data_IF_340580405267
#
_entry.id   IF_340580405267
#
_cell.length_a   1.000
_cell.length_b   1.000
_cell.length_c   1.000
_cell.angle_alpha   90.00
_cell.angle_beta   90.00
_cell.angle_gamma   90.00
#
_symmetry.space_group_name_H-M   'P 1'
#
loop_
_entity.id
_entity.type
_entity.pdbx_description
1 polymer ?
#
# COMPACT_ATOMS: atom_id res chain seq x y z
N UNK A 1 15.38 -10.83 0.00
CA UNK A 1 15.48 -11.90 -0.07
C UNK A 1 14.06 -12.87 -0.09
N UNK A 2 14.04 -13.82 -0.61
CA UNK A 2 12.73 -14.41 -1.12
C UNK A 2 11.85 -15.14 -0.75
N UNK A 3 11.77 -15.46 0.62
CA UNK A 3 10.54 -16.40 1.37
C UNK A 3 9.62 -15.67 2.60
N UNK A 4 8.75 -15.81 2.05
CA UNK A 4 7.78 -15.13 3.31
C UNK A 4 8.01 -16.42 4.37
N UNK A 5 8.41 -15.71 5.34
CA UNK A 5 8.78 -16.31 6.62
C UNK A 5 7.14 -16.31 8.48
N UNK A 6 7.00 -17.58 8.33
CA UNK A 6 6.29 -17.63 9.48
C UNK A 6 6.77 -17.56 10.27
N UNK A 7 7.02 -16.39 11.47
CA UNK A 7 7.66 -16.11 12.67
C UNK A 7 6.83 -15.77 13.76
N UNK A 8 6.99 -16.09 15.02
CA UNK A 8 6.26 -16.56 16.19
C UNK A 8 6.01 -15.15 16.79
N UNK A 9 4.97 -14.45 17.43
CA UNK A 9 4.59 -13.34 17.30
C UNK A 9 5.58 -12.34 18.86
N UNK A 10 6.43 -13.32 19.46
CA UNK A 10 7.32 -12.73 19.95
C UNK A 10 8.33 -12.37 19.51
N UNK A 11 8.63 -12.95 18.46
CA UNK A 11 9.86 -12.45 17.70
C UNK A 11 9.55 -11.52 16.90
N UNK A 12 8.56 -11.11 16.66
CA UNK A 12 8.16 -9.38 15.70
C UNK A 12 8.64 -8.42 17.07
N UNK A 13 8.52 -8.48 18.45
CA UNK A 13 8.63 -7.28 19.19
C UNK A 13 9.76 -7.35 19.53
N UNK A 14 11.00 -8.20 19.04
CA UNK A 14 12.17 -7.91 19.45
C UNK A 14 12.91 -7.13 18.43
N UNK A 15 12.30 -6.14 17.87
CA UNK A 15 13.01 -5.46 16.66
C UNK A 15 13.66 -4.68 17.54
N UNK A 16 15.09 -4.16 16.62
CA UNK A 16 15.79 -3.03 17.01
C UNK A 16 15.31 -1.74 17.14
N UNK A 17 14.61 -0.97 18.33
CA UNK A 17 14.21 0.35 18.23
C UNK A 17 15.14 1.23 17.97
N UNK A 18 16.46 1.09 18.19
CA UNK A 18 17.49 1.96 17.35
C UNK A 18 17.36 2.39 16.01
N UNK A 19 16.58 1.99 14.98
CA UNK A 19 16.63 2.74 13.84
C UNK A 19 16.26 3.70 14.03
N UNK A 20 17.31 4.72 13.21
CA UNK A 20 16.72 6.32 12.71
C UNK A 20 15.72 6.49 12.10
N UNK A 21 14.75 7.15 12.58
CA UNK A 21 13.76 7.78 11.64
C UNK A 21 13.97 8.31 10.36
N UNK A 22 13.68 7.50 9.41
CA UNK A 22 13.53 8.37 7.88
C UNK A 22 14.43 7.45 6.91
N UNK A 23 14.79 6.10 7.21
CA UNK A 23 15.84 4.76 6.75
C UNK A 23 14.59 4.26 5.66
N UNK A 24 14.99 4.19 4.64
CA UNK A 24 13.60 3.59 3.50
C UNK A 24 14.14 2.09 3.24
N UNK A 25 13.82 1.11 4.63
CA UNK A 25 14.03 -0.32 4.72
C UNK A 25 13.57 -0.52 3.39
N UNK A 26 13.88 -1.66 2.70
CA UNK A 26 13.12 -2.19 1.31
C UNK A 26 12.26 -2.93 1.46
N UNK A 27 12.49 -3.89 3.35
CA UNK A 27 11.61 -4.69 3.94
C UNK A 27 10.36 -4.19 4.65
N UNK A 28 9.29 -4.58 4.68
CA UNK A 28 8.04 -3.85 5.41
C UNK A 28 7.45 -5.54 6.63
N UNK A 29 6.85 -5.23 7.29
CA UNK A 29 6.17 -6.84 7.92
C UNK A 29 4.83 -6.17 7.21
N UNK A 30 4.23 -7.36 7.15
CA UNK A 30 2.82 -7.49 6.63
C UNK A 30 1.81 -8.64 7.64
N UNK A 31 0.84 -8.58 8.36
CA UNK A 31 0.14 -9.10 8.97
C UNK A 31 -1.14 -8.69 8.86
N UNK A 32 -2.01 -10.24 8.65
CA UNK A 32 -3.41 -10.10 8.56
C UNK A 32 -4.32 -10.91 9.24
N UNK A 33 -5.40 -10.43 10.15
CA UNK A 33 -6.00 -11.71 11.12
C UNK A 33 -7.25 -11.32 11.13
N UNK A 34 -8.50 -11.91 10.49
CA UNK A 34 -9.92 -11.77 11.10
C UNK A 34 -10.64 -12.91 10.46
N UNK A 35 -11.98 -12.60 10.25
CA UNK A 35 -13.02 -13.56 9.57
C UNK A 35 -12.21 -13.51 7.75
N UNK A 36 -12.53 -14.73 7.23
CA UNK A 36 -12.10 -14.67 5.97
C UNK A 36 -10.69 -14.69 5.37
N UNK A 37 -9.79 -14.54 6.38
CA UNK A 37 -8.43 -14.77 6.25
C UNK A 37 -7.83 -16.48 6.80
N UNK A 38 -6.89 -16.77 6.02
CA UNK A 38 -6.22 -17.83 5.69
C UNK A 38 -4.91 -17.51 6.96
N UNK A 39 -5.38 -18.20 8.01
CA UNK A 39 -3.84 -18.80 9.15
C UNK A 39 -2.46 -19.79 8.85
N UNK A 40 -2.15 -19.10 9.27
CA UNK A 40 -0.64 -19.98 8.89
C UNK A 40 -0.12 -19.66 7.60
N UNK A 41 -0.79 -18.82 6.87
CA UNK A 41 0.02 -18.25 5.82
C UNK A 41 1.24 -18.01 5.48
N UNK A 42 2.15 -18.22 4.66
CA UNK A 42 3.49 -17.05 4.73
C UNK A 42 3.41 -16.57 3.15
N UNK A 43 2.97 -15.20 3.46
CA UNK A 43 2.79 -14.50 2.09
C UNK A 43 4.46 -14.09 1.64
N UNK A 44 4.46 -13.81 -0.15
CA UNK A 44 5.56 -13.19 -1.02
C UNK A 44 4.96 -13.11 -1.46
N UNK A 45 6.12 -11.93 -1.92
CA UNK A 45 6.12 -10.97 -3.17
C UNK A 45 5.55 -9.86 -2.84
N UNK A 46 5.19 -9.53 -2.14
CA UNK A 46 3.71 -8.21 -1.59
C UNK A 46 4.69 -6.94 -1.73
N UNK A 47 4.00 -6.33 -2.47
CA UNK A 47 4.18 -4.66 -2.61
C UNK A 47 3.71 -3.81 -1.32
N UNK A 48 4.01 -2.76 -1.12
CA UNK A 48 3.55 -2.01 -0.41
C UNK A 48 1.95 -1.22 -1.07
N UNK A 49 1.79 -1.60 -2.60
CA UNK A 49 1.25 -0.59 -3.33
C UNK A 49 0.24 -2.07 -3.18
N UNK A 50 -0.22 -3.13 -2.79
CA UNK A 50 -1.09 -4.46 -2.70
C UNK A 50 -2.05 -3.77 -1.71
N UNK A 51 -1.44 -3.26 -0.63
CA UNK A 51 -2.24 -3.33 1.03
C UNK A 51 -3.68 -1.95 0.42
N UNK A 52 -4.04 -1.05 -0.50
CA UNK A 52 -5.25 -0.94 -0.95
C UNK A 52 -5.89 -1.51 -1.44
N UNK A 53 -5.85 -1.82 -2.65
CA UNK A 53 -6.53 -3.13 -3.35
C UNK A 53 -7.25 -4.46 -2.72
N UNK A 54 -6.46 -4.72 -1.66
CA UNK A 54 -6.56 -6.01 -0.19
C UNK A 54 -7.36 -5.35 0.50
N UNK A 55 -7.32 -4.06 1.03
CA UNK A 55 -8.20 -3.77 1.49
C UNK A 55 -9.71 -3.02 1.42
N UNK A 56 -9.79 -2.98 -0.06
CA UNK A 56 -10.86 -2.81 -0.40
C UNK A 56 -11.80 -4.07 -0.63
N UNK A 57 -11.16 -4.99 -1.26
CA UNK A 57 -11.92 -6.58 -1.49
C UNK A 57 -12.43 -7.12 -0.32
N UNK A 58 -11.36 -6.99 1.03
CA UNK A 58 -11.86 -7.39 2.48
C UNK A 58 -12.95 -6.44 2.60
N UNK A 59 -13.27 -5.43 2.11
CA UNK A 59 -14.10 -4.60 2.78
C UNK A 59 -15.73 -4.69 1.58
N UNK A 60 -15.20 -5.22 0.35
CA UNK A 60 -16.65 -5.42 -0.74
C UNK A 60 -16.63 -4.46 -1.18
N UNK A 61 -15.67 -3.71 -1.43
CA UNK A 61 -15.86 -2.91 -2.70
C UNK A 61 -14.78 -3.15 -3.40
N UNK A 62 -15.22 -2.35 -4.70
CA UNK A 62 -14.11 -1.73 -6.07
C UNK A 62 -13.05 -1.86 -6.19
N UNK A 63 -12.33 -2.30 -6.74
CA UNK A 63 -11.05 -1.82 -6.93
C UNK A 63 -10.28 -0.52 -8.18
N UNK A 64 -10.15 0.46 -8.22
CA UNK A 64 -9.33 1.05 -9.03
C UNK A 64 -8.81 0.31 -10.49
N UNK A 65 -9.35 0.44 -11.27
CA UNK A 65 -8.07 -0.40 -12.29
C UNK A 65 -6.57 0.56 -12.92
N UNK A 66 -6.58 1.96 -12.47
CA UNK A 66 -5.43 3.00 -12.30
C UNK A 66 -4.85 2.35 -11.17
N UNK A 67 -5.41 1.56 -9.91
CA UNK A 67 -3.97 1.68 -8.77
C UNK A 67 -3.05 0.10 -9.74
N UNK A 68 -1.98 0.96 -9.26
CA UNK A 68 -0.77 -0.10 -9.54
C UNK A 68 -0.20 -1.71 -8.73
N UNK A 69 -1.08 -1.47 -8.03
CA UNK A 69 -0.91 -2.69 -6.83
C UNK A 69 -1.95 -4.32 -6.79
N UNK A 70 -1.83 -5.05 -6.49
CA UNK A 70 -2.84 -6.11 -6.81
C UNK A 70 -3.84 -6.65 -5.49
N UNK A 71 -4.77 -6.98 -5.46
CA UNK A 71 -5.17 -8.01 -4.29
C UNK A 71 -4.39 -9.20 -4.15
N UNK A 72 -4.14 -8.97 -2.83
CA UNK A 72 -3.16 -10.22 -2.08
C UNK A 72 -4.36 -11.64 -1.81
N UNK A 73 -5.29 -12.35 -3.39
CA UNK A 73 -6.02 -13.11 -3.04
C UNK A 73 -5.90 -14.02 -2.09
N UNK A 74 -4.11 -14.76 -1.98
CA UNK A 74 -3.82 -15.70 -1.76
C UNK A 74 -3.45 -15.53 -0.04
N UNK A 75 -4.48 -14.64 0.85
CA UNK A 75 -4.42 -14.28 2.12
C UNK A 75 -5.81 -14.44 2.25
N UNK A 76 -6.55 -14.66 1.43
CA UNK A 76 -8.30 -15.13 1.88
C UNK A 76 -8.91 -16.07 1.73
N UNK A 77 -9.34 -16.59 2.46
CA UNK A 77 -10.15 -18.55 2.54
C UNK A 77 -10.91 -18.39 1.07
N UNK A 78 -11.02 -19.71 0.66
CA UNK A 78 -11.38 -19.90 -0.82
C UNK A 78 -12.93 -19.39 -0.87
N UNK A 79 -13.47 -19.59 0.31
CA UNK A 79 -14.96 -19.64 0.30
C UNK A 79 -15.20 -17.87 0.47
N UNK A 80 -14.27 -16.95 0.89
CA UNK A 80 -14.93 -15.55 1.26
C UNK A 80 -14.80 -15.02 -0.52
N UNK A 81 -13.78 -15.07 -1.30
CA UNK A 81 -13.75 -14.53 -2.45
C UNK A 81 -14.77 -15.49 -3.25
N UNK A 82 -15.65 -16.35 -3.13
CA UNK A 82 -16.70 -17.17 -3.23
C UNK A 82 -18.13 -16.10 -3.14
N UNK A 83 -18.35 -15.67 -1.78
CA UNK A 83 -19.19 -14.94 -1.34
C UNK A 83 -19.00 -13.35 -1.64
N UNK A 84 -17.82 -12.78 -2.05
CA UNK A 84 -17.81 -11.28 -2.17
C UNK A 84 -16.49 -11.45 -3.24
N UNK A 85 -17.20 -11.54 -4.66
CA UNK A 85 -16.40 -11.54 -5.63
C UNK A 85 -15.96 -10.43 -5.98
N UNK A 86 -14.43 -10.15 -6.43
CA UNK A 86 -13.57 -8.95 -7.09
C UNK A 86 -14.62 -7.78 -8.29
N UNK A 87 -14.79 -6.71 -7.61
CA UNK A 87 -15.08 -5.82 -8.46
C UNK A 87 -14.09 -4.81 -8.83
N UNK A 88 -14.43 -4.16 -10.01
CA UNK A 88 -13.74 -2.99 -10.50
C UNK A 88 -14.63 -2.16 -10.75
N UNK A 89 -13.81 -0.53 -10.68
CA UNK A 89 -14.59 0.44 -11.68
C UNK A 89 -12.81 1.05 -12.33
N UNK A 90 -13.44 2.34 -13.05
CA UNK A 90 -12.39 2.72 -13.62
C UNK A 90 -11.21 3.22 -12.97
N UNK A 91 -11.72 4.09 -11.68
CA UNK A 91 -10.74 5.19 -10.81
C UNK A 91 -11.71 5.09 -9.52
N UNK A 92 -11.06 5.77 -8.14
CA UNK A 92 -11.78 6.23 -7.39
C UNK A 92 -11.43 8.06 -7.54
N UNK A 93 -10.37 8.44 -8.38
CA UNK A 93 -10.63 9.99 -8.43
C UNK A 93 -11.52 10.41 -8.72
N UNK A 94 -12.41 11.75 -8.52
CA UNK A 94 -13.20 12.35 -9.17
C UNK A 94 -12.53 13.46 -9.74
N UNK A 95 -13.00 13.51 -11.13
CA UNK A 95 -12.45 14.02 -12.59
C UNK A 95 -11.51 15.75 -11.85
N UNK A 96 -11.93 16.52 -10.85
CA UNK A 96 -11.38 17.61 -10.65
C UNK A 96 -10.49 18.23 -9.45
N UNK A 97 -10.09 17.29 -8.75
CA UNK A 97 -8.43 18.19 -8.47
C UNK A 97 -7.80 18.72 -9.02
N UNK A 98 -8.43 19.88 -9.35
CA UNK A 98 -7.23 20.67 -10.18
C UNK A 98 -7.01 21.29 -9.14
N UNK A 99 -5.44 21.38 -8.93
CA UNK A 99 -4.30 22.12 -8.06
C UNK A 99 -4.92 23.57 -9.21
N UNK A 100 -5.73 24.39 -8.42
CA UNK A 100 -5.99 25.83 -8.86
C UNK A 100 -4.70 26.58 -8.85
N UNK A 101 -4.21 26.58 -10.32
CA UNK A 101 -3.13 26.95 -10.55
C UNK A 101 -2.87 28.59 -10.11
N UNK A 102 -3.64 29.36 -9.09
CA UNK A 102 -3.80 30.50 -9.34
C UNK A 102 -2.57 31.18 -8.36
N UNK A 103 -1.33 30.77 -9.10
CA UNK A 103 -0.15 31.05 -8.54
C UNK A 103 0.86 31.68 -9.68
N UNK A 104 0.93 31.95 -10.62
CA UNK A 104 1.82 33.32 -11.26
C UNK A 104 3.02 33.44 -10.41
N UNK A 105 2.65 33.98 -8.94
CA UNK A 105 3.54 34.52 -8.13
C UNK A 105 4.35 33.73 -6.79
N UNK A 106 3.76 32.23 -7.07
CA UNK A 106 4.55 31.06 -6.35
C UNK A 106 5.16 30.23 -7.02
N UNK A 107 5.43 30.99 -8.63
CA UNK A 107 6.15 29.87 -9.78
C UNK A 107 7.59 30.60 -9.38
N UNK A 108 8.04 31.65 -9.34
CA UNK A 108 9.47 31.77 -9.09
C UNK A 108 9.81 31.87 -7.96
N UNK A 109 9.16 32.06 -7.14
CA UNK A 109 9.96 31.52 -5.33
C UNK A 109 9.89 29.93 -5.06
N UNK A 110 9.33 29.29 -5.93
CA UNK A 110 9.59 27.51 -6.22
C UNK A 110 10.79 27.66 -6.95
N UNK A 111 10.68 27.93 -7.92
CA UNK A 111 11.68 28.28 -8.86
C UNK A 111 13.11 28.15 -8.24
N UNK A 112 13.03 29.44 -7.23
CA UNK A 112 14.31 29.49 -6.22
C UNK A 112 14.82 28.66 -5.74
N UNK A 113 13.36 28.53 -5.19
CA UNK A 113 14.15 27.14 -3.89
C UNK A 113 13.82 25.75 -4.35
N UNK A 114 13.90 25.55 -5.88
CA UNK A 114 14.11 24.43 -6.88
C UNK A 114 15.78 24.51 -6.78
N UNK A 115 15.81 25.64 -7.75
CA UNK A 115 17.62 25.95 -8.05
C UNK A 115 18.11 25.76 -6.68
N UNK A 116 17.69 26.42 -5.50
CA UNK A 116 19.01 26.21 -4.40
C UNK A 116 19.32 24.96 -3.48
N UNK A 117 18.27 23.87 -3.84
CA UNK A 117 18.04 22.46 -3.95
C UNK A 117 18.62 21.87 -4.99
N UNK A 118 19.13 22.44 -5.94
CA UNK A 118 20.12 21.65 -7.31
C UNK A 118 19.03 20.71 -8.13
N UNK A 119 17.79 21.36 -8.09
CA UNK A 119 16.54 20.21 -9.33
C UNK A 119 16.60 21.20 -10.30
N UNK A 120 16.78 22.11 -10.51
CA UNK A 120 16.75 22.97 -11.84
C UNK A 120 18.37 23.83 -11.66
#
# INVERSE_FOLDING_TARGET
>A
LPEGQIIAAEKIVAGDIGAISGDHHPEGVFIAAGPGIRRGYALQNASVLDVTPTLLALMDLPIGQDMDGRVLTEIFKPDFLSASPIRHIDTWEEPNWSYEEDNASADEALKENLRSLGYL
#
